data_IF_357744880304
#
_entry.id   IF_357744880304
#
_cell.length_a   1.000
_cell.length_b   1.000
_cell.length_c   1.000
_cell.angle_alpha   90.00
_cell.angle_beta   90.00
_cell.angle_gamma   90.00
#
_symmetry.space_group_name_H-M   'P 1'
#
loop_
_entity.id
_entity.type
_entity.pdbx_description
1 polymer ?
#
# COMPACT_ATOMS: atom_id res chain seq x y z
N UNK A 1 -8.80 -62.11 -26.68
CA UNK A 1 -8.02 -60.65 -26.52
C UNK A 1 -8.99 -59.42 -26.11
N UNK A 2 -8.41 -58.66 -24.87
CA UNK A 2 -9.59 -57.45 -24.99
C UNK A 2 -8.66 -56.79 -24.34
N UNK A 3 -8.34 -55.50 -25.52
CA UNK A 3 -8.00 -54.50 -24.94
C UNK A 3 -8.81 -53.27 -24.76
N UNK A 4 -8.65 -53.02 -23.17
CA UNK A 4 -9.40 -51.47 -22.55
C UNK A 4 -8.41 -50.70 -22.47
N UNK A 5 -8.99 -49.43 -23.70
CA UNK A 5 -8.34 -48.10 -23.89
C UNK A 5 -9.20 -47.14 -22.70
N UNK A 6 -8.04 -46.78 -21.88
CA UNK A 6 -7.88 -45.76 -20.72
C UNK A 6 -7.55 -44.60 -21.37
N UNK A 7 -8.60 -43.86 -21.91
CA UNK A 7 -8.20 -42.33 -22.53
C UNK A 7 -8.42 -41.43 -21.31
N UNK A 8 -6.87 -41.34 -21.05
CA UNK A 8 -6.32 -39.90 -19.68
C UNK A 8 -6.55 -38.69 -20.67
N UNK A 9 -7.40 -38.00 -20.34
CA UNK A 9 -7.30 -36.67 -21.11
C UNK A 9 -6.84 -35.49 -19.70
N UNK A 10 -5.48 -35.75 -20.14
CA UNK A 10 -4.55 -34.63 -19.23
C UNK A 10 -5.36 -33.36 -20.18
N UNK A 11 -6.17 -32.24 -19.46
CA UNK A 11 -7.02 -31.39 -19.27
C UNK A 11 -5.13 -29.93 -19.34
N UNK A 12 -5.14 -29.40 -20.13
CA UNK A 12 -4.42 -28.03 -20.44
C UNK A 12 -4.43 -27.58 -18.79
N UNK A 13 -3.50 -27.59 -18.14
CA UNK A 13 -2.54 -26.59 -17.40
C UNK A 13 -1.88 -25.20 -17.79
N UNK A 14 -3.05 -24.80 -18.55
CA UNK A 14 -2.65 -23.08 -19.56
C UNK A 14 -3.58 -22.09 -18.59
N UNK A 15 -3.05 -21.34 -17.32
CA UNK A 15 -3.51 -20.37 -17.06
C UNK A 15 -3.00 -19.77 -15.73
N UNK A 16 -1.86 -19.26 -16.16
CA UNK A 16 -0.59 -18.26 -15.21
C UNK A 16 -1.38 -16.99 -15.99
N UNK A 17 -1.87 -16.71 -16.08
CA UNK A 17 -2.36 -15.43 -16.68
C UNK A 17 -1.66 -14.49 -15.52
N UNK A 18 -0.64 -13.63 -15.93
CA UNK A 18 0.23 -12.17 -16.00
C UNK A 18 -1.11 -11.06 -14.89
N UNK A 19 -1.23 -11.78 -13.58
CA UNK A 19 -0.98 -10.81 -12.57
C UNK A 19 -0.20 -9.41 -12.68
N UNK A 20 0.86 -9.66 -13.33
CA UNK A 20 2.24 -8.54 -13.58
C UNK A 20 2.26 -7.63 -13.85
N UNK A 21 1.04 -6.91 -14.56
CA UNK A 21 0.99 -6.12 -15.12
C UNK A 21 0.28 -4.38 -14.62
N UNK A 22 -0.34 -4.95 -13.66
CA UNK A 22 -0.88 -3.98 -13.05
C UNK A 22 -0.61 -3.59 -11.63
N UNK A 23 -0.23 -4.42 -10.55
CA UNK A 23 0.57 -3.97 -9.39
C UNK A 23 1.92 -4.51 -9.74
N UNK A 24 2.40 -2.91 -9.67
CA UNK A 24 3.69 -2.19 -9.98
C UNK A 24 4.68 -2.89 -8.74
N UNK A 25 5.98 -2.85 -9.29
CA UNK A 25 6.70 -3.83 -9.05
C UNK A 25 7.30 -3.24 -7.80
N UNK A 26 6.56 -2.44 -6.50
CA UNK A 26 7.07 -1.93 -5.23
C UNK A 26 5.85 -2.52 -4.00
N UNK A 27 4.95 -3.05 -4.63
CA UNK A 27 4.01 -4.03 -3.65
C UNK A 27 4.48 -5.73 -4.04
N UNK A 28 4.96 -6.10 -2.82
CA UNK A 28 4.93 -7.99 -2.72
C UNK A 28 3.28 -8.44 -2.92
N UNK A 29 2.61 -9.23 -3.52
CA UNK A 29 1.37 -10.20 -3.46
C UNK A 29 1.90 -11.41 -2.38
N UNK A 30 1.79 -11.22 -1.02
CA UNK A 30 1.75 -12.47 -0.01
C UNK A 30 1.38 -13.68 -1.42
N UNK A 31 2.53 -14.09 -1.54
CA UNK A 31 2.14 -15.02 -2.52
C UNK A 31 2.36 -17.45 -1.63
N UNK A 32 3.31 -16.94 -0.43
CA UNK A 32 3.59 -17.99 -0.01
C UNK A 32 3.17 -17.99 1.78
N UNK A 33 2.93 -19.12 2.35
CA UNK A 33 2.37 -19.07 3.60
C UNK A 33 3.04 -18.52 4.83
N UNK A 34 4.35 -18.13 4.57
CA UNK A 34 5.06 -17.53 5.46
C UNK A 34 5.52 -15.64 5.52
N UNK A 35 4.54 -15.08 4.45
CA UNK A 35 4.69 -13.64 4.60
C UNK A 35 3.47 -12.78 4.85
N UNK A 36 3.98 -11.77 5.17
CA UNK A 36 2.99 -10.90 5.43
C UNK A 36 1.88 -10.53 4.99
N UNK A 37 0.56 -10.35 4.84
CA UNK A 37 -0.64 -9.83 4.24
C UNK A 37 -1.07 -8.61 4.16
N UNK A 38 -1.75 -8.08 3.38
CA UNK A 38 -2.31 -6.37 3.78
C UNK A 38 -3.36 -6.65 4.64
N UNK A 39 -3.95 -8.07 5.15
CA UNK A 39 -4.84 -8.35 6.38
C UNK A 39 -4.47 -8.17 7.38
N UNK A 40 -3.14 -8.88 7.48
CA UNK A 40 -2.57 -9.45 9.32
C UNK A 40 -2.39 -7.68 9.44
N UNK A 41 -1.75 -6.68 8.90
CA UNK A 41 -1.47 -5.39 8.92
C UNK A 41 -3.21 -4.31 9.19
N UNK A 42 -3.68 -4.52 8.17
CA UNK A 42 -5.02 -3.74 7.81
C UNK A 42 -6.37 -3.39 8.76
N UNK A 43 -6.50 -5.22 8.69
CA UNK A 43 -7.92 -5.35 9.54
C UNK A 43 -7.68 -5.59 11.21
N UNK A 44 -9.03 -5.54 11.58
CA UNK A 44 -9.45 -5.00 13.25
C UNK A 44 -8.46 -5.92 13.77
N UNK A 45 -8.44 -7.53 13.45
CA UNK A 45 -7.78 -8.62 14.07
C UNK A 45 -6.14 -8.34 13.85
N UNK A 46 -5.83 -7.71 12.97
CA UNK A 46 -4.29 -7.53 12.53
C UNK A 46 -3.84 -6.03 13.02
N UNK A 47 -4.20 -5.15 13.04
CA UNK A 47 -3.57 -4.07 13.47
C UNK A 47 -2.96 -4.34 14.95
N UNK A 48 -2.61 -5.77 15.70
CA UNK A 48 -2.06 -6.15 17.03
C UNK A 48 -0.56 -6.42 16.09
N UNK A 49 0.28 -6.14 14.85
CA UNK A 49 1.60 -6.86 15.04
C UNK A 49 2.29 -5.33 15.23
N UNK A 50 2.86 -5.41 16.32
CA UNK A 50 3.82 -4.69 16.37
C UNK A 50 5.16 -4.18 15.53
N UNK A 51 4.00 -3.59 14.45
CA UNK A 51 5.53 -2.86 13.38
C UNK A 51 5.14 -1.87 12.70
N UNK A 52 5.58 -0.29 12.30
CA UNK A 52 5.43 0.90 12.20
C UNK A 52 4.68 1.00 10.73
N UNK A 53 3.62 0.69 10.34
CA UNK A 53 2.81 0.65 9.09
C UNK A 53 2.12 1.00 8.66
N UNK A 54 1.43 1.76 7.64
CA UNK A 54 0.31 2.56 7.19
C UNK A 54 -0.63 1.37 6.16
N UNK A 55 -1.72 1.76 6.49
CA UNK A 55 -2.80 1.17 5.60
C UNK A 55 -3.55 1.91 4.74
N UNK A 56 -3.09 2.20 3.25
CA UNK A 56 -4.17 3.27 2.25
C UNK A 56 -5.40 2.08 1.39
N UNK A 57 -6.33 3.49 0.88
CA UNK A 57 -6.86 2.86 0.27
C UNK A 57 -6.52 3.94 -1.05
N UNK A 58 -6.21 2.97 -2.38
CA UNK A 58 -5.71 3.92 -3.51
C UNK A 58 -6.63 3.27 -5.02
N UNK A 59 -6.62 3.68 -5.81
CA UNK A 59 -7.37 3.32 -7.07
C UNK A 59 -6.79 2.62 -7.75
N UNK A 60 -7.19 1.73 -8.45
CA UNK A 60 -6.68 0.97 -9.53
C UNK A 60 -5.43 1.50 -10.42
N UNK A 61 -5.66 3.26 -11.06
CA UNK A 61 -5.32 3.93 -11.50
C UNK A 61 -4.22 4.24 -10.96
N UNK A 62 -3.99 4.91 -9.63
CA UNK A 62 -2.61 5.74 -8.54
C UNK A 62 -2.29 4.15 -9.10
N UNK A 63 -1.83 2.96 -8.78
CA UNK A 63 -0.69 1.92 -8.79
C UNK A 63 -0.17 1.94 -10.11
N UNK A 64 -0.35 2.59 -11.71
CA UNK A 64 0.00 3.31 -12.36
C UNK A 64 0.88 4.15 -12.55
N UNK A 65 0.42 4.98 -11.87
CA UNK A 65 1.10 6.29 -11.97
C UNK A 65 2.62 6.59 -10.65
N UNK A 66 2.70 5.34 -9.85
CA UNK A 66 3.69 5.25 -9.16
C UNK A 66 4.94 4.95 -9.92
N UNK A 67 5.76 6.39 -9.92
CA UNK A 67 6.95 6.15 -10.32
C UNK A 67 8.54 5.68 -9.88
N UNK A 68 8.09 5.98 -8.21
CA UNK A 68 9.56 5.86 -7.70
C UNK A 68 9.31 5.94 -5.86
N UNK A 69 9.46 4.46 -5.39
CA UNK A 69 9.63 4.21 -3.70
C UNK A 69 11.08 4.42 -3.40
N UNK A 70 10.74 4.80 -1.89
CA UNK A 70 11.93 4.67 -1.38
C UNK A 70 11.79 3.11 -0.35
N UNK A 71 12.46 3.40 0.55
CA UNK A 71 12.81 2.47 1.66
C UNK A 71 11.51 2.24 2.04
N UNK A 72 10.77 1.00 1.92
CA UNK A 72 9.64 0.52 2.77
C UNK A 72 9.44 -0.85 1.46
N UNK A 73 8.37 -1.92 2.58
CA UNK A 73 7.75 -2.67 1.98
C UNK A 73 5.98 -2.68 1.52
N UNK A 74 5.63 -2.63 0.43
CA UNK A 74 4.37 -2.76 0.42
C UNK A 74 3.89 -3.76 0.67
N UNK A 75 2.47 -4.22 1.08
CA UNK A 75 2.07 -5.76 0.52
C UNK A 75 0.38 -5.29 0.14
N UNK A 76 0.01 -6.02 -0.84
CA UNK A 76 -1.28 -5.53 -1.60
C UNK A 76 -2.39 -6.16 -1.06
N UNK A 77 -3.32 -5.39 -0.96
CA UNK A 77 -4.67 -6.21 -0.70
C UNK A 77 -4.88 -7.15 -2.23
N UNK A 78 -6.10 -8.21 -1.78
CA UNK A 78 -6.40 -9.04 -2.59
C UNK A 78 -7.41 -8.36 -3.62
N UNK A 79 -8.02 -7.61 -3.66
CA UNK A 79 -8.89 -7.03 -4.57
C UNK A 79 -8.39 -5.51 -5.36
N UNK A 80 -6.83 -5.53 -5.31
CA UNK A 80 -5.90 -4.39 -5.57
C UNK A 80 -6.48 -2.78 -5.48
N UNK A 81 -7.26 -2.57 -4.52
CA UNK A 81 -7.58 -0.62 -4.18
C UNK A 81 -7.11 -1.14 -2.81
N UNK A 82 -6.18 -1.26 -2.35
CA UNK A 82 -5.30 -1.05 -0.98
C UNK A 82 -4.17 -1.52 -0.73
N UNK A 83 -3.13 -1.26 -0.16
CA UNK A 83 -1.71 -1.48 0.52
C UNK A 83 -1.72 -1.27 1.56
N UNK A 84 -0.37 -2.23 2.84
CA UNK A 84 0.18 -1.51 3.32
C UNK A 84 1.40 -1.20 3.25
N UNK A 85 1.88 0.09 4.03
CA UNK A 85 2.82 0.39 3.73
C UNK A 85 4.04 -0.09 4.91
N UNK A 86 5.31 -0.81 5.09
CA UNK A 86 5.61 -1.28 6.63
C UNK A 86 7.07 -0.52 6.16
N UNK A 87 7.17 0.13 7.32
CA UNK A 87 8.44 1.18 6.82
C UNK A 87 9.95 0.20 7.04
N UNK A 88 10.90 0.33 6.67
CA UNK A 88 11.61 -0.31 6.66
C UNK A 88 13.33 1.02 7.45
N UNK A 89 12.69 2.10 7.49
CA UNK A 89 13.42 3.13 7.44
C UNK A 89 12.99 3.93 8.57
N UNK A 90 13.23 5.64 8.67
CA UNK A 90 12.45 6.46 9.54
C UNK A 90 11.39 6.83 8.47
N UNK A 91 11.74 7.76 7.36
CA UNK A 91 10.68 7.76 6.59
C UNK A 91 10.85 7.37 5.16
N UNK A 92 9.32 7.02 4.32
CA UNK A 92 8.91 6.10 3.38
C UNK A 92 8.40 7.66 2.67
N UNK A 93 8.47 7.53 1.32
CA UNK A 93 8.81 8.39 0.18
C UNK A 93 7.92 7.38 -1.04
N UNK A 94 6.61 7.78 -1.89
CA UNK A 94 6.13 7.53 -2.50
C UNK A 94 5.64 8.35 -3.96
N UNK A 95 6.69 8.73 -4.92
CA UNK A 95 6.33 9.37 -5.99
C UNK A 95 5.29 9.12 -6.98
N UNK A 96 4.33 9.98 -7.86
CA UNK A 96 3.82 9.79 -8.60
C UNK A 96 3.47 10.81 -9.57
N UNK A 97 2.52 10.34 -10.56
CA UNK A 97 2.79 11.87 -12.06
C UNK A 97 2.62 13.15 -11.24
N UNK A 98 1.62 13.00 -10.29
CA UNK A 98 1.25 14.65 -9.88
C UNK A 98 1.47 14.91 -8.75
N UNK A 99 2.06 14.24 -7.38
CA UNK A 99 2.35 14.12 -6.61
C UNK A 99 3.26 13.17 -5.46
N UNK A 100 4.16 13.65 -5.10
CA UNK A 100 4.83 12.94 -4.14
C UNK A 100 3.86 12.67 -2.35
N UNK A 101 3.94 11.62 -1.97
CA UNK A 101 3.89 11.26 -0.75
C UNK A 101 4.99 10.82 0.20
N UNK A 102 4.58 11.63 1.44
CA UNK A 102 5.99 11.02 2.42
C UNK A 102 5.39 10.61 3.92
N UNK A 103 6.00 9.75 4.59
CA UNK A 103 5.20 8.85 5.80
C UNK A 103 6.17 8.58 6.01
N UNK A 104 6.28 9.53 7.57
CA UNK A 104 6.97 9.12 9.15
C UNK A 104 5.96 8.60 10.28
N UNK A 105 7.18 8.17 11.13
CA UNK A 105 6.40 7.87 12.55
C UNK A 105 6.96 8.29 13.31
N UNK A 106 5.97 9.02 14.31
CA UNK A 106 7.18 9.45 15.36
C UNK A 106 5.93 8.70 16.69
N UNK A 107 6.43 8.42 17.71
CA UNK A 107 5.58 8.46 19.01
C UNK A 107 5.06 9.57 19.50
N UNK A 108 3.63 9.23 19.29
CA UNK A 108 2.76 10.83 19.59
C UNK A 108 2.06 10.55 21.55
N UNK A 109 2.37 11.02 22.31
CA UNK A 109 1.53 11.19 23.65
C UNK A 109 2.23 12.42 24.81
N UNK A 110 1.23 12.41 25.54
CA UNK A 110 1.42 13.23 26.60
C UNK A 110 1.16 12.77 28.22
N UNK A 111 0.37 12.90 29.25
CA UNK A 111 0.30 12.12 30.17
C UNK A 111 -0.30 10.86 30.10
N UNK A 112 -0.67 10.06 29.08
CA UNK A 112 -1.40 8.84 28.88
C UNK A 112 -0.29 7.64 27.91
N UNK A 113 -0.44 6.84 27.71
CA UNK A 113 -0.39 5.80 26.58
C UNK A 113 0.58 6.42 25.14
N UNK A 114 1.84 6.42 24.80
CA UNK A 114 2.72 6.19 23.88
C UNK A 114 1.99 5.69 22.78
N UNK A 115 1.28 6.15 21.42
CA UNK A 115 0.53 5.99 20.53
C UNK A 115 1.74 6.08 19.19
N UNK A 116 1.92 4.99 18.43
CA UNK A 116 2.43 5.54 17.13
C UNK A 116 1.72 6.12 16.11
N UNK A 117 2.27 7.08 15.43
CA UNK A 117 1.59 7.77 14.54
C UNK A 117 2.40 8.23 13.53
N UNK A 118 1.58 7.11 12.15
CA UNK A 118 2.28 8.03 10.92
C UNK A 118 1.67 9.22 10.47
N UNK A 119 2.25 10.20 10.07
CA UNK A 119 2.63 11.25 9.39
C UNK A 119 2.55 11.05 8.11
N UNK A 120 1.39 11.80 7.32
CA UNK A 120 1.77 11.47 5.73
C UNK A 120 0.91 12.81 5.07
N UNK A 121 2.76 13.21 4.24
CA UNK A 121 2.13 14.50 3.58
C UNK A 121 1.87 14.47 2.10
N UNK A 122 1.11 14.93 1.56
CA UNK A 122 0.98 14.77 0.21
C UNK A 122 1.19 16.15 -0.59
N UNK A 123 2.32 16.39 -1.07
CA UNK A 123 2.61 17.39 -1.89
C UNK A 123 2.93 16.91 -3.19
N UNK A 124 2.10 18.81 -4.27
CA UNK A 124 2.21 18.51 -5.34
C UNK A 124 3.60 18.46 -6.00
N UNK A 125 3.59 17.74 -6.98
CA UNK A 125 4.72 17.81 -7.92
C UNK A 125 5.62 19.45 -8.18
N UNK A 126 6.43 19.93 -7.94
CA UNK A 126 7.20 21.33 -8.22
C UNK A 126 6.94 21.77 -6.71
N UNK A 127 6.20 21.93 -5.79
CA UNK A 127 5.72 22.40 -4.77
C UNK A 127 6.74 22.02 -3.56
N UNK A 128 6.33 23.01 -2.44
CA UNK A 128 7.17 22.50 -1.26
C UNK A 128 6.41 22.23 -0.35
N UNK A 129 5.35 23.41 -0.02
CA UNK A 129 3.86 23.09 0.53
C UNK A 129 3.06 21.46 0.37
N UNK A 130 2.94 20.67 1.36
CA UNK A 130 1.57 19.29 1.38
C UNK A 130 -0.03 20.57 1.31
N UNK A 131 -0.17 20.09 0.14
CA UNK A 131 -1.53 20.21 -0.01
C UNK A 131 -2.92 19.18 0.82
N UNK A 132 -2.27 18.51 1.16
CA UNK A 132 -3.03 17.41 2.35
C UNK A 132 -2.05 16.95 3.40
N UNK A 133 -2.71 16.77 4.59
CA UNK A 133 -1.90 16.35 5.56
C UNK A 133 -2.76 15.45 6.10
N UNK A 134 -2.16 14.46 6.91
CA UNK A 134 -3.03 12.84 7.54
C UNK A 134 -1.99 12.60 8.63
N UNK A 135 -2.78 12.33 10.06
CA UNK A 135 -2.22 11.45 10.56
C UNK A 135 -2.94 10.51 11.25
N UNK A 136 -2.20 9.58 10.94
CA UNK A 136 -3.01 8.09 11.75
C UNK A 136 -2.34 7.46 12.79
N UNK A 137 -3.06 7.11 14.03
CA UNK A 137 -2.56 6.55 14.99
C UNK A 137 -2.83 4.86 14.79
N UNK A 138 -2.16 4.29 15.66
CA UNK A 138 -2.61 2.57 15.16
C UNK A 138 -2.29 2.15 16.85
N UNK A 139 -3.24 1.56 17.32
CA UNK A 139 -4.37 0.22 16.15
C UNK A 139 -5.42 0.68 15.24
N UNK A 140 -5.55 1.74 16.06
CA UNK A 140 -7.09 2.47 15.99
C UNK A 140 -7.61 3.58 14.58
N UNK A 141 -6.40 3.84 14.03
CA UNK A 141 -6.43 5.05 12.80
C UNK A 141 -7.29 4.92 11.59
N UNK A 142 -7.33 3.63 11.35
CA UNK A 142 -7.88 2.87 10.09
C UNK A 142 -7.13 3.36 8.93
N UNK A 143 -7.93 3.45 7.52
CA UNK A 143 -7.23 3.19 6.25
C UNK A 143 -7.27 4.94 5.70
N UNK A 144 -6.11 5.33 5.42
CA UNK A 144 -5.69 6.58 4.99
C UNK A 144 -5.82 6.54 2.90
N UNK A 145 -7.38 7.40 2.61
CA UNK A 145 -7.39 7.37 1.23
C UNK A 145 -6.28 7.83 0.43
N UNK A 146 -5.97 7.68 -0.74
CA UNK A 146 -4.58 8.49 -1.12
C UNK A 146 -5.86 9.25 -2.39
N UNK A 147 -5.12 10.48 -2.73
CA UNK A 147 -5.70 11.11 -3.56
C UNK A 147 -5.20 10.67 -5.52
N UNK A 148 -6.20 10.51 -6.46
CA UNK A 148 -5.55 9.88 -7.87
C UNK A 148 -5.39 10.99 -8.35
N UNK A 149 -5.50 12.75 -8.04
CA UNK A 149 -4.16 13.53 -7.85
C UNK A 149 -4.28 14.54 -7.87
N UNK A 150 -2.75 15.37 -7.39
CA UNK A 150 -2.87 16.61 -7.24
C UNK A 150 -4.29 17.84 -7.39
N UNK A 151 -4.30 18.47 -6.69
CA UNK A 151 -5.25 19.31 -7.04
C UNK A 151 -4.83 20.22 -7.74
N UNK A 152 -5.42 20.64 -9.02
CA UNK A 152 -5.27 21.54 -10.14
C UNK A 152 -5.22 22.85 -9.76
N UNK A 153 -4.05 23.57 -9.10
CA UNK A 153 -4.00 24.64 -8.47
C UNK A 153 -5.07 25.27 -7.80
N UNK A 154 -4.61 25.21 -6.20
CA UNK A 154 -5.61 25.96 -5.35
C UNK A 154 -5.10 27.43 -5.48
N UNK A 155 -5.49 28.11 -6.00
CA UNK A 155 -4.81 30.04 -5.86
C UNK A 155 -4.39 29.94 -4.97
N UNK A 156 -2.89 30.89 -4.69
CA UNK A 156 -2.43 31.22 -4.32
C UNK A 156 -3.24 31.39 -3.00
N UNK A 157 -3.51 31.48 -1.91
CA UNK A 157 -4.02 32.45 -0.70
C UNK A 157 -2.95 33.46 -0.47
N UNK A 158 -2.99 34.69 -0.60
CA UNK A 158 -2.53 36.12 -0.39
C UNK A 158 -2.11 35.81 1.02
#
# INVERSE_FOLDING_TARGET
MKITATLIATATVAILTSADLVTGWFVTQGTQGSDLKYDDLCHASGSHIDVDHVCFKASTNLFKQIKRTSTFKGYLSPRLNRFALVMSSTKAQLDTDTYSMSVSFALVGGDGELQRCANINFVANGETKPFDHKQVCHPYGGEVPMPDKAPSHSKTIP
#
